data_IF_296115568336
#
_entry.id   IF_296115568336
#
_cell.length_a   1.000
_cell.length_b   1.000
_cell.length_c   1.000
_cell.angle_alpha   90.00
_cell.angle_beta   90.00
_cell.angle_gamma   90.00
#
_symmetry.space_group_name_H-M   'P 1'
#
loop_
_entity.id
_entity.type
_entity.pdbx_description
1 polymer ?
#
# COMPACT_ATOMS: atom_id res chain seq x y z
N UNK A 1 -35.07 13.25 6.54
CA UNK A 1 -33.40 13.86 5.96
C UNK A 1 -32.70 13.56 6.93
N UNK A 2 -31.78 12.52 6.77
CA UNK A 2 -30.71 12.08 7.59
C UNK A 2 -29.46 12.52 7.42
N UNK A 3 -28.56 12.78 8.16
CA UNK A 3 -27.72 13.73 8.07
C UNK A 3 -26.22 13.02 6.90
N UNK A 4 -26.04 13.96 6.04
CA UNK A 4 -24.67 13.37 5.08
C UNK A 4 -23.61 14.07 5.78
N UNK A 5 -23.50 13.30 7.11
CA UNK A 5 -21.89 13.24 7.34
C UNK A 5 -21.29 11.86 6.79
N UNK A 6 -20.81 12.69 5.94
CA UNK A 6 -19.77 12.11 4.86
C UNK A 6 -18.69 11.69 5.90
N UNK A 7 -18.61 10.78 6.60
CA UNK A 7 -17.70 10.23 7.62
C UNK A 7 -16.56 10.17 6.66
N UNK A 8 -15.46 10.64 6.69
CA UNK A 8 -14.49 10.32 5.98
C UNK A 8 -13.76 8.77 6.35
N UNK A 9 -13.92 8.10 4.57
CA UNK A 9 -14.03 6.91 4.53
C UNK A 9 -12.06 6.86 4.66
N UNK A 10 -11.89 6.18 6.33
CA UNK A 10 -10.13 6.21 6.25
C UNK A 10 -9.80 5.34 4.81
N UNK A 11 -9.92 4.79 4.39
CA UNK A 11 -9.21 3.49 3.17
C UNK A 11 -9.33 4.80 2.42
N UNK A 12 -9.76 5.66 2.06
CA UNK A 12 -9.68 6.09 0.88
C UNK A 12 -8.63 7.71 1.00
N UNK A 13 -9.29 8.65 2.30
CA UNK A 13 -8.07 9.59 2.66
C UNK A 13 -6.33 8.55 2.74
N UNK A 14 -6.57 7.49 3.27
CA UNK A 14 -5.12 6.28 3.45
C UNK A 14 -5.07 6.41 1.96
N UNK A 15 -5.56 5.98 0.96
CA UNK A 15 -5.40 5.68 -0.73
C UNK A 15 -4.85 7.17 -1.21
N UNK A 16 -5.00 7.96 -0.96
CA UNK A 16 -4.76 9.83 -1.35
C UNK A 16 -3.13 10.00 -0.91
N UNK A 17 -3.26 8.91 0.72
CA UNK A 17 -1.55 9.58 0.82
C UNK A 17 -0.68 8.11 0.45
N UNK A 18 -0.97 7.25 0.08
CA UNK A 18 -0.58 5.65 -0.85
C UNK A 18 -0.40 6.86 -2.40
N UNK A 19 -1.07 7.19 -2.50
CA UNK A 19 -0.01 8.17 -4.26
C UNK A 19 0.33 8.96 -4.08
N UNK A 20 0.41 10.26 -3.07
CA UNK A 20 1.25 11.14 -2.74
C UNK A 20 2.80 10.21 -2.58
N UNK A 21 2.74 9.62 -1.61
CA UNK A 21 3.69 8.67 -0.92
C UNK A 21 4.33 7.86 -2.22
N UNK A 22 3.87 7.28 -3.52
CA UNK A 22 4.41 6.35 -4.43
C UNK A 22 4.89 7.43 -5.45
N UNK A 23 3.99 8.47 -5.68
CA UNK A 23 4.69 9.91 -6.71
C UNK A 23 5.64 10.77 -6.21
N UNK A 24 6.08 10.73 -4.35
CA UNK A 24 7.28 11.07 -4.23
C UNK A 24 8.11 10.47 -4.14
N UNK A 25 8.22 9.27 -4.22
CA UNK A 25 9.33 7.89 -4.23
C UNK A 25 9.50 7.62 -5.48
N UNK A 26 8.43 7.39 -5.66
CA UNK A 26 8.75 7.90 -7.74
C UNK A 26 9.52 8.50 -8.69
N UNK A 27 9.55 10.13 -8.10
CA UNK A 27 10.69 11.04 -8.24
C UNK A 27 11.48 10.88 -7.57
N UNK A 28 11.58 10.51 -6.55
CA UNK A 28 13.28 10.13 -5.98
C UNK A 28 14.08 9.38 -6.90
N UNK A 29 13.28 8.02 -7.56
CA UNK A 29 13.54 6.91 -7.85
C UNK A 29 14.26 7.56 -9.34
N UNK A 30 13.52 8.37 -9.86
CA UNK A 30 14.13 8.84 -11.35
C UNK A 30 14.97 9.31 -11.26
N UNK A 31 15.02 10.42 -10.40
CA UNK A 31 15.91 11.64 -10.78
C UNK A 31 17.39 11.66 -9.70
N UNK A 32 17.16 11.22 -8.79
CA UNK A 32 18.35 10.87 -6.95
C UNK A 32 18.69 9.68 -7.40
N UNK A 33 18.01 8.57 -7.39
CA UNK A 33 18.35 7.16 -7.04
C UNK A 33 18.98 6.30 -8.94
N UNK A 34 18.47 6.91 -9.48
CA UNK A 34 18.73 5.84 -10.75
C UNK A 34 20.56 5.62 -10.85
N UNK A 35 21.46 6.66 -10.77
CA UNK A 35 22.62 6.85 -11.16
C UNK A 35 23.24 5.92 -9.63
N UNK A 36 22.84 5.76 -8.33
CA UNK A 36 23.02 5.55 -6.87
C UNK A 36 22.75 3.96 -6.62
N UNK A 37 21.99 3.83 -7.20
CA UNK A 37 21.08 1.94 -7.05
C UNK A 37 21.43 1.06 -8.52
N UNK A 38 22.20 -0.16 -7.82
CA UNK A 38 21.79 -0.83 -9.41
C UNK A 38 20.89 -1.20 -9.48
N UNK A 39 20.79 -1.66 -10.92
CA UNK A 39 19.15 -2.28 -11.61
C UNK A 39 18.08 -2.96 -10.50
N UNK A 40 18.87 -4.08 -10.30
CA UNK A 40 17.89 -4.81 -9.00
C UNK A 40 17.33 -3.94 -8.02
N UNK A 41 17.97 -3.01 -7.52
CA UNK A 41 17.32 -2.55 -6.11
C UNK A 41 16.29 -1.31 -7.10
N UNK A 42 16.81 -0.61 -8.18
CA UNK A 42 15.81 0.19 -8.50
C UNK A 42 14.80 -0.44 -8.83
N UNK A 43 14.92 -1.34 -10.28
CA UNK A 43 13.17 -2.12 -9.86
C UNK A 43 12.42 -2.42 -8.65
N UNK A 44 13.36 -3.43 -7.89
CA UNK A 44 12.35 -2.85 -6.48
C UNK A 44 11.95 -1.84 -5.82
N UNK A 45 12.73 -0.42 -5.72
CA UNK A 45 12.20 0.77 -5.51
C UNK A 45 11.04 0.75 -6.23
N UNK A 46 11.21 0.71 -7.71
CA UNK A 46 9.80 1.03 -8.96
C UNK A 46 8.71 0.39 -8.44
N UNK A 47 8.81 -0.77 -8.20
CA UNK A 47 8.11 -1.58 -8.04
C UNK A 47 6.66 -1.55 -6.42
N UNK A 48 7.65 -1.41 -5.48
CA UNK A 48 6.86 -0.44 -4.39
C UNK A 48 6.00 0.99 -4.45
N UNK A 49 6.99 2.03 -5.05
CA UNK A 49 5.82 2.47 -6.05
C UNK A 49 4.70 2.61 -6.75
N UNK A 50 4.81 1.80 -7.89
CA UNK A 50 3.94 1.26 -8.75
C UNK A 50 2.52 0.25 -7.44
N UNK A 51 2.91 -0.53 -6.21
CA UNK A 51 2.17 -0.67 -5.54
C UNK A 51 1.28 0.15 -4.95
N UNK A 52 1.84 1.41 -4.33
CA UNK A 52 1.36 2.55 -3.63
C UNK A 52 0.75 3.37 -4.48
N UNK A 53 1.29 3.39 -5.70
CA UNK A 53 0.24 4.47 -6.55
C UNK A 53 -1.53 2.99 -6.62
N UNK A 54 -1.24 2.32 -7.60
CA UNK A 54 -2.04 1.05 -7.81
C UNK A 54 -3.34 0.93 -6.65
N UNK A 55 -2.51 0.42 -5.86
CA UNK A 55 -3.76 0.59 -4.33
C UNK A 55 -4.05 1.38 -3.91
N UNK A 56 -3.52 2.62 -4.07
CA UNK A 56 -3.68 3.90 -3.39
C UNK A 56 -4.75 4.75 -4.03
N UNK A 57 -5.01 4.52 -5.79
CA UNK A 57 -6.24 4.85 -6.63
C UNK A 57 -7.10 4.27 -6.46
N UNK A 58 -6.95 2.42 -6.20
CA UNK A 58 -7.90 1.43 -5.85
C UNK A 58 -9.11 1.99 -4.66
N UNK A 59 -7.99 2.54 -3.95
CA UNK A 59 -8.32 2.83 -2.55
C UNK A 59 -9.68 3.68 -2.37
N UNK A 60 -9.15 5.01 -3.29
CA UNK A 60 -9.66 6.28 -3.41
C UNK A 60 -10.48 5.82 -3.84
N UNK A 61 -11.24 4.94 -5.01
CA UNK A 61 -11.98 4.62 -6.04
C UNK A 61 -12.99 3.49 -5.41
N UNK A 62 -12.86 2.35 -4.77
CA UNK A 62 -13.56 1.76 -4.09
C UNK A 62 -14.67 2.11 -3.01
N UNK A 63 -15.86 1.80 -3.53
CA UNK A 63 -16.89 2.05 -2.24
C UNK A 63 -17.43 1.48 -1.52
N UNK A 64 -17.85 1.95 -0.05
CA UNK A 64 -17.93 1.01 1.17
C UNK A 64 -19.08 1.56 1.81
N UNK A 65 -20.08 1.47 1.46
CA UNK A 65 -21.18 1.44 2.19
C UNK A 65 -20.98 0.64 3.78
N UNK A 66 -20.74 -0.57 3.54
CA UNK A 66 -20.58 -1.37 4.83
C UNK A 66 -19.51 -1.58 5.77
N UNK A 67 -19.81 -1.52 6.84
CA UNK A 67 -18.84 -2.24 8.26
C UNK A 67 -17.59 -3.15 7.35
N UNK A 68 -18.06 -4.15 6.88
CA UNK A 68 -17.46 -5.25 6.28
C UNK A 68 -16.21 -4.92 5.29
N UNK A 69 -16.75 -4.34 4.35
CA UNK A 69 -16.28 -3.72 3.48
C UNK A 69 -15.18 -2.72 3.50
N UNK A 70 -15.52 -1.75 4.82
CA UNK A 70 -14.91 -0.67 4.98
C UNK A 70 -13.36 -1.33 5.80
N UNK A 71 -13.76 -2.48 6.86
CA UNK A 71 -12.18 -3.20 6.90
C UNK A 71 -11.61 -4.13 6.14
N UNK A 72 -12.27 -4.64 5.33
CA UNK A 72 -11.32 -5.25 3.83
C UNK A 72 -11.00 -4.69 3.17
N UNK A 73 -11.29 -3.19 2.75
CA UNK A 73 -10.10 -1.69 2.09
C UNK A 73 -9.20 -1.46 3.28
N UNK A 74 -9.56 -1.22 4.44
CA UNK A 74 -8.35 -1.03 5.86
C UNK A 74 -7.54 -2.34 5.29
N UNK A 75 -7.95 -3.32 5.50
CA UNK A 75 -6.62 -4.53 5.31
C UNK A 75 -5.92 -4.39 4.13
N UNK A 76 -6.06 -4.09 3.01
CA UNK A 76 -5.53 -3.89 1.61
C UNK A 76 -4.76 -2.43 2.06
N UNK A 77 -5.14 -1.25 2.33
CA UNK A 77 -4.27 -0.17 3.14
C UNK A 77 -3.37 -0.64 3.39
N UNK A 78 -3.42 -1.29 5.16
CA UNK A 78 -2.53 -1.41 6.05
C UNK A 78 -1.51 -2.41 5.00
N UNK A 79 -1.76 -3.29 4.17
CA UNK A 79 -0.93 -4.30 3.52
C UNK A 79 -0.24 -3.62 2.68
N UNK A 80 -0.85 -2.61 2.15
CA UNK A 80 0.02 -2.07 1.03
C UNK A 80 1.29 -0.88 1.50
N UNK A 81 0.83 -0.34 2.91
CA UNK A 81 2.12 0.57 3.74
C UNK A 81 3.08 -1.06 4.15
N UNK A 82 2.81 -1.93 4.73
CA UNK A 82 3.87 -2.87 4.96
C UNK A 82 4.41 -3.62 3.46
N UNK A 83 3.76 -4.20 2.84
CA UNK A 83 4.36 -4.71 1.74
C UNK A 83 5.34 -3.41 0.59
N UNK A 84 4.78 -2.15 0.50
CA UNK A 84 5.65 -0.98 -0.28
C UNK A 84 6.57 -0.65 0.81
N UNK A 85 6.38 -0.09 1.66
CA UNK A 85 7.00 0.59 2.68
C UNK A 85 8.33 -0.62 3.12
N UNK A 86 8.06 -1.97 3.31
CA UNK A 86 9.38 -2.69 3.79
C UNK A 86 10.66 -2.59 2.41
N UNK A 87 9.90 -2.91 0.93
CA UNK A 87 10.57 -2.95 -0.14
C UNK A 87 11.71 -1.50 -0.09
N UNK A 88 10.81 -0.51 -0.06
CA UNK A 88 11.79 0.68 0.49
C UNK A 88 12.40 0.80 1.56
N UNK A 89 12.28 0.46 2.55
CA UNK A 89 13.00 0.26 3.66
C UNK A 89 14.24 -1.22 3.22
N UNK A 90 14.27 -1.81 2.67
CA UNK A 90 15.03 -3.00 2.24
C UNK A 90 15.83 -2.30 1.32
N UNK A 91 15.47 -1.56 0.58
CA UNK A 91 16.40 -0.71 -0.48
C UNK A 91 17.20 0.40 0.35
N UNK A 92 16.59 1.03 1.09
CA UNK A 92 17.33 2.28 1.51
C UNK A 92 18.74 1.96 2.44
N UNK A 93 17.87 0.86 2.96
CA UNK A 93 18.81 0.50 4.30
C UNK A 93 20.29 -0.39 3.62
N UNK A 94 20.14 -1.48 1.82
CA UNK A 94 21.40 -2.06 1.73
C UNK A 94 22.10 -1.38 1.24
N UNK A 95 22.21 0.18 1.28
CA UNK A 95 23.23 0.80 0.95
C UNK A 95 24.02 1.29 2.38
N UNK A 96 23.33 0.57 3.48
CA UNK A 96 24.17 1.46 4.58
C UNK A 96 24.69 0.15 5.59
N UNK A 97 26.03 0.16 5.89
CA UNK A 97 26.93 -1.05 6.59
C UNK A 97 25.95 -1.77 7.73
N UNK A 98 25.16 -0.44 8.60
CA UNK A 98 24.59 -0.70 9.40
C UNK A 98 23.23 -1.13 10.18
N UNK A 99 22.55 -1.50 8.29
CA UNK A 99 21.24 -2.12 8.05
C UNK A 99 21.08 -3.37 8.28
N UNK A 100 22.41 -4.53 8.56
CA UNK A 100 21.97 -5.53 8.51
C UNK A 100 20.83 -6.02 9.91
N UNK A 101 20.60 -5.64 10.71
CA UNK A 101 19.29 -5.96 11.86
C UNK A 101 18.05 -5.67 11.52
N UNK A 102 18.07 -4.40 10.84
CA UNK A 102 16.71 -3.82 10.44
C UNK A 102 16.39 -4.56 9.45
N UNK A 103 17.22 -5.34 8.38
CA UNK A 103 16.82 -5.91 7.16
C UNK A 103 16.27 -7.15 7.51
N UNK A 104 16.54 -8.21 8.84
CA UNK A 104 16.31 -9.06 8.94
C UNK A 104 14.68 -9.16 9.18
N UNK A 105 14.38 -8.01 10.33
CA UNK A 105 12.90 -7.67 10.62
C UNK A 105 12.22 -6.99 8.95
N UNK A 106 12.47 -6.42 8.07
CA UNK A 106 11.65 -6.14 7.27
C UNK A 106 11.48 -6.78 5.95
N UNK A 107 12.73 -8.25 6.12
CA UNK A 107 12.20 -8.83 5.34
C UNK A 107 10.99 -9.77 5.54
N UNK A 108 10.13 -10.01 6.26
CA UNK A 108 9.14 -11.19 6.56
C UNK A 108 8.11 -10.17 6.21
N UNK A 109 8.34 -8.99 6.30
CA UNK A 109 7.24 -7.77 6.63
C UNK A 109 6.92 -7.67 5.28
N UNK A 110 7.18 -7.67 4.32
CA UNK A 110 6.91 -7.63 2.84
C UNK A 110 5.72 -8.78 2.65
N UNK A 111 5.97 -10.15 2.58
CA UNK A 111 5.40 -11.02 2.35
C UNK A 111 3.85 -11.04 3.25
N UNK A 112 4.20 -10.53 4.90
CA UNK A 112 3.02 -10.32 5.37
C UNK A 112 1.81 -9.24 4.88
N UNK A 113 2.67 -8.09 4.27
CA UNK A 113 1.86 -6.99 3.65
C UNK A 113 1.20 -7.18 2.70
N UNK A 114 1.56 -8.39 1.73
CA UNK A 114 0.97 -8.96 0.27
C UNK A 114 0.00 -9.78 0.13
N UNK A 115 -0.22 -10.67 1.73
CA UNK A 115 -0.98 -11.63 2.47
C UNK A 115 -2.22 -10.80 2.73
N UNK A 116 -2.39 -9.74 3.29
CA UNK A 116 -3.00 -8.67 4.16
C UNK A 116 -3.97 -7.99 2.75
N UNK A 117 -2.67 -7.63 1.46
CA UNK A 117 -3.79 -7.24 0.66
C UNK A 117 -4.41 -8.05 -0.14
N UNK A 118 -4.02 -9.49 -0.30
CA UNK A 118 -4.96 -10.19 -1.11
C UNK A 118 -6.08 -10.58 0.03
N UNK A 119 -6.01 -10.82 0.94
CA UNK A 119 -7.24 -11.26 2.20
C UNK A 119 -7.79 -9.84 2.09
N UNK A 120 -7.48 -8.86 1.93
CA UNK A 120 -8.37 -7.36 1.83
C UNK A 120 -9.17 -7.58 0.93
N UNK A 121 -8.96 -7.83 -0.18
CA UNK A 121 -9.23 -7.90 -1.71
C UNK A 121 -10.56 -8.68 -2.19
N UNK A 122 -10.31 -10.06 -1.43
CA UNK A 122 -11.07 -11.30 -1.58
C UNK A 122 -12.43 -10.72 -0.77
N UNK A 123 -11.77 -10.36 0.66
CA UNK A 123 -12.88 -9.67 1.57
C UNK A 123 -14.17 -8.58 1.38
N UNK A 124 -13.35 -7.63 0.49
CA UNK A 124 -14.45 -6.55 -0.12
C UNK A 124 -15.00 -7.19 -1.22
N UNK A 125 -14.36 -8.08 -1.71
CA UNK A 125 -15.20 -8.64 -3.33
C UNK A 125 -16.54 -9.60 -2.24
N UNK A 126 -16.44 -10.49 -1.85
CA UNK A 126 -17.58 -11.04 -0.96
C UNK A 126 -18.40 -10.10 -0.24
N UNK A 127 -18.00 -9.30 0.74
CA UNK A 127 -18.71 -7.80 0.77
C UNK A 127 -19.62 -7.29 -0.06
N UNK A 128 -19.10 -6.94 -1.46
CA UNK A 128 -19.79 -6.16 -2.33
C UNK A 128 -20.85 -7.20 -2.99
N UNK A 129 -20.34 -8.99 -3.20
CA UNK A 129 -21.42 -9.67 -3.23
C UNK A 129 -22.53 -10.06 -2.88
N UNK A 130 -21.99 -10.01 -1.25
CA UNK A 130 -23.47 -9.89 -0.02
C UNK A 130 -24.22 -9.33 -0.15
N UNK A 131 -23.82 -8.25 -0.23
CA UNK A 131 -24.91 -6.65 -0.56
C UNK A 131 -25.77 -6.36 -1.72
N UNK A 132 -25.28 -7.32 -2.40
CA UNK A 132 -26.19 -7.61 -3.96
C UNK A 132 -27.60 -8.38 -3.81
N UNK A 133 -27.59 -9.15 -2.68
CA UNK A 133 -28.63 -10.44 -2.37
C UNK A 133 -29.32 -9.33 -1.04
N UNK A 134 -29.08 -8.02 -0.61
CA UNK A 134 -30.00 -7.33 0.00
C UNK A 134 -31.08 -6.86 -0.52
#
# INVERSE_FOLDING_TARGET
MKSWVVGIERHRAGGALLLAAGSAMGALGAHALKDVLNEARLESWDTACVYMLVMGAALVGAPASEQGQRRALNMVLVGTWLFSGSILGLVALGTLEVGAPLRAVLGPVTPIGGVLMIAGWLGWAQQVWASRKK
#
